data_IF_261310683185
#
_entry.id   IF_261310683185
#
_cell.length_a   1.000
_cell.length_b   1.000
_cell.length_c   1.000
_cell.angle_alpha   90.00
_cell.angle_beta   90.00
_cell.angle_gamma   90.00
#
_symmetry.space_group_name_H-M   'P 1'
#
loop_
_entity.id
_entity.type
_entity.pdbx_description
1 polymer ?
#
# COMPACT_ATOMS: atom_id res chain seq x y z
N UNK A 1 50.63 47.38 24.79
CA UNK A 1 50.92 45.75 25.43
C UNK A 1 49.19 45.01 25.22
N UNK A 2 49.73 44.59 24.47
CA UNK A 2 50.04 43.17 24.25
C UNK A 2 49.00 41.91 24.56
N UNK A 3 48.17 41.01 24.12
CA UNK A 3 48.54 40.22 22.92
C UNK A 3 47.35 39.27 22.25
N UNK A 4 47.04 38.81 20.93
CA UNK A 4 46.41 37.95 19.97
C UNK A 4 45.51 37.54 20.61
N UNK A 5 45.08 36.66 19.37
CA UNK A 5 43.94 36.08 18.93
C UNK A 5 43.57 34.47 18.94
N UNK A 6 42.26 34.16 19.20
CA UNK A 6 42.28 32.45 19.01
C UNK A 6 40.43 32.44 17.82
N UNK A 7 40.85 31.63 16.71
CA UNK A 7 40.00 30.77 16.05
C UNK A 7 39.29 29.84 16.86
N UNK A 8 38.16 29.01 16.19
CA UNK A 8 37.17 28.13 16.38
C UNK A 8 36.18 27.57 16.61
N UNK A 9 34.76 27.97 16.38
CA UNK A 9 33.71 27.24 15.01
C UNK A 9 33.08 27.71 14.47
N UNK A 10 32.47 27.45 13.40
CA UNK A 10 31.32 27.10 12.77
C UNK A 10 30.35 26.37 13.53
N UNK A 11 29.27 26.08 13.17
CA UNK A 11 28.15 26.03 12.27
C UNK A 11 26.93 25.51 13.33
N UNK A 12 25.87 25.07 12.43
CA UNK A 12 25.28 26.01 11.62
C UNK A 12 23.28 25.76 12.23
N UNK A 13 22.92 27.20 11.60
CA UNK A 13 21.51 26.70 11.21
C UNK A 13 20.57 27.34 9.72
N UNK A 14 21.17 26.12 8.36
CA UNK A 14 20.67 26.37 7.42
C UNK A 14 19.15 26.31 7.56
N UNK A 15 18.91 27.37 6.69
CA UNK A 15 17.19 27.58 6.36
C UNK A 15 17.06 27.06 5.20
N UNK A 16 16.31 25.68 5.00
CA UNK A 16 16.39 25.40 3.97
C UNK A 16 15.23 25.97 2.89
N UNK A 17 14.90 26.57 1.71
CA UNK A 17 14.21 26.91 1.46
C UNK A 17 13.12 26.06 0.49
N UNK A 18 12.05 26.58 0.53
CA UNK A 18 10.94 25.79 0.62
C UNK A 18 10.89 24.75 -0.80
N UNK A 19 9.66 23.93 -0.80
CA UNK A 19 9.41 23.11 -1.75
C UNK A 19 8.55 24.29 -2.55
N UNK A 20 9.13 24.01 -4.13
CA UNK A 20 8.26 24.08 -4.67
C UNK A 20 7.72 23.40 -5.59
N UNK A 21 5.91 23.60 -4.66
CA UNK A 21 5.47 23.26 -5.86
C UNK A 21 5.16 23.03 -7.28
N UNK A 22 5.76 22.77 -8.15
CA UNK A 22 5.28 22.98 -9.43
C UNK A 22 4.44 21.75 -9.99
N UNK A 23 3.33 22.32 -10.14
CA UNK A 23 1.89 21.87 -10.92
C UNK A 23 1.91 20.82 -12.04
N UNK A 24 3.35 20.66 -12.23
CA UNK A 24 3.23 20.50 -13.81
C UNK A 24 4.03 19.18 -13.60
N UNK A 25 4.51 18.64 -12.77
CA UNK A 25 5.47 17.76 -12.50
C UNK A 25 4.79 15.92 -12.10
N UNK A 26 3.76 15.64 -12.29
CA UNK A 26 3.00 14.72 -12.04
C UNK A 26 3.36 13.64 -12.58
N UNK A 27 4.13 13.79 -14.07
CA UNK A 27 3.87 12.48 -14.70
C UNK A 27 5.29 12.05 -13.90
N UNK A 28 5.10 10.83 -12.53
CA UNK A 28 5.96 9.88 -12.68
C UNK A 28 6.56 9.28 -13.20
N UNK A 29 7.98 9.37 -13.77
CA UNK A 29 8.75 8.79 -14.84
C UNK A 29 8.55 7.23 -14.86
N UNK A 30 8.78 6.24 -15.86
CA UNK A 30 8.25 4.89 -16.00
C UNK A 30 9.39 3.54 -14.71
N UNK A 31 11.09 4.34 -14.89
CA UNK A 31 11.31 3.91 -13.80
C UNK A 31 10.92 4.52 -12.39
N UNK A 32 10.64 5.26 -12.05
CA UNK A 32 10.55 5.38 -10.46
C UNK A 32 9.09 4.85 -10.06
N UNK A 33 8.14 4.17 -10.91
CA UNK A 33 7.07 3.61 -10.74
C UNK A 33 7.42 1.87 -11.06
N UNK A 34 8.38 1.88 -11.80
CA UNK A 34 9.05 0.30 -11.35
C UNK A 34 9.88 -0.14 -10.25
N UNK A 35 11.02 0.98 -9.64
CA UNK A 35 11.35 0.72 -8.49
C UNK A 35 10.53 0.86 -7.61
N UNK A 36 9.52 1.53 -7.63
CA UNK A 36 8.16 1.22 -6.65
C UNK A 36 7.67 0.22 -6.75
N UNK A 37 7.18 -0.14 -7.91
CA UNK A 37 6.47 -1.83 -7.61
C UNK A 37 7.62 -2.87 -7.26
N UNK A 38 8.71 -2.66 -7.11
CA UNK A 38 10.10 -3.88 -7.03
C UNK A 38 9.98 -3.90 -5.64
N UNK A 39 9.70 -2.09 -4.86
CA UNK A 39 9.92 -1.95 -3.65
C UNK A 39 8.72 -2.69 -2.72
N UNK A 40 8.11 -2.75 -3.42
CA UNK A 40 6.29 -2.90 -3.30
C UNK A 40 6.40 -5.01 -2.80
N UNK A 41 6.84 -5.19 -4.34
CA UNK A 41 7.22 -6.87 -4.26
C UNK A 41 7.82 -7.19 -3.33
N UNK A 42 8.98 -6.50 -3.23
CA UNK A 42 9.85 -7.12 -2.26
C UNK A 42 9.48 -7.65 -1.02
N UNK A 43 8.63 -6.27 -0.39
CA UNK A 43 8.11 -5.90 1.28
C UNK A 43 6.74 -6.96 1.16
N UNK A 44 5.78 -7.23 0.14
CA UNK A 44 5.06 -8.23 -0.28
C UNK A 44 5.72 -9.52 0.25
N UNK A 45 6.76 -10.55 -0.62
CA UNK A 45 7.31 -11.36 -0.06
C UNK A 45 8.33 -11.69 1.22
N UNK A 46 8.58 -10.37 1.34
CA UNK A 46 9.20 -10.81 2.78
C UNK A 46 8.50 -10.57 4.13
N UNK A 47 6.51 -10.36 3.69
CA UNK A 47 5.96 -10.00 4.94
C UNK A 47 5.55 -11.85 5.66
N UNK A 48 5.45 -11.90 6.74
CA UNK A 48 5.12 -13.41 7.53
C UNK A 48 3.97 -13.62 7.16
N UNK A 49 2.97 -12.69 7.36
CA UNK A 49 1.22 -12.51 7.35
C UNK A 49 0.98 -12.76 6.17
N UNK A 50 1.57 -12.74 5.11
CA UNK A 50 1.13 -13.05 3.42
C UNK A 50 1.89 -14.38 3.15
N UNK A 51 2.53 -15.15 3.99
CA UNK A 51 3.37 -16.23 3.54
C UNK A 51 2.11 -17.56 2.45
N UNK A 52 1.21 -17.46 3.37
CA UNK A 52 0.18 -18.76 3.20
C UNK A 52 -0.29 -18.33 1.60
N UNK A 53 -0.55 -17.26 1.69
CA UNK A 53 -1.15 -16.97 0.28
C UNK A 53 -0.63 -16.24 -0.82
N UNK A 54 1.04 -16.23 -0.60
CA UNK A 54 2.19 -16.53 -1.79
C UNK A 54 2.27 -18.31 -1.76
N UNK A 55 2.25 -18.82 -0.77
CA UNK A 55 2.33 -19.97 -1.39
C UNK A 55 1.15 -20.91 -2.15
N UNK A 56 -0.15 -20.20 -1.83
CA UNK A 56 -1.67 -20.87 -2.64
C UNK A 56 -1.72 -20.29 -4.20
N UNK A 57 -0.39 -19.67 -4.33
CA UNK A 57 -0.33 -19.10 -5.93
C UNK A 57 -0.68 -20.03 -6.70
N UNK A 58 -1.60 -19.97 -7.56
CA UNK A 58 -2.05 -21.04 -8.63
C UNK A 58 -1.70 -20.72 -10.27
N UNK A 59 -1.76 -19.43 -10.45
CA UNK A 59 -1.61 -18.42 -12.09
C UNK A 59 -0.65 -17.46 -11.73
N UNK A 60 0.47 -17.44 -12.45
CA UNK A 60 1.44 -16.94 -12.71
C UNK A 60 1.29 -16.19 -14.04
N UNK A 61 1.42 -14.89 -14.21
CA UNK A 61 0.94 -14.28 -15.46
C UNK A 61 0.28 -14.33 -16.55
N UNK A 62 -0.62 -14.96 -15.77
CA UNK A 62 -2.13 -15.68 -16.76
C UNK A 62 -1.86 -16.78 -17.29
N UNK A 63 -0.84 -17.55 -16.65
CA UNK A 63 -0.71 -19.27 -16.79
C UNK A 63 -0.55 -20.23 -15.99
N UNK A 64 -1.08 -21.05 -15.38
CA UNK A 64 -1.56 -21.64 -14.57
C UNK A 64 -0.31 -22.36 -13.67
N UNK A 65 -0.06 -22.85 -13.24
CA UNK A 65 1.24 -23.68 -12.50
C UNK A 65 0.70 -24.29 -12.61
N UNK A 66 -0.02 -25.52 -12.54
CA UNK A 66 -0.72 -26.82 -13.03
C UNK A 66 -0.94 -26.70 -14.57
N UNK A 67 -0.26 -27.25 -15.43
CA UNK A 67 -0.61 -27.39 -16.46
C UNK A 67 -2.34 -27.50 -17.17
N UNK A 68 -2.95 -26.99 -17.80
CA UNK A 68 -4.23 -27.23 -18.07
C UNK A 68 -5.05 -27.15 -16.73
N UNK A 69 -5.08 -27.16 -15.41
CA UNK A 69 -6.04 -26.35 -14.37
C UNK A 69 -6.03 -25.36 -14.43
N UNK A 70 -7.04 -24.20 -14.55
CA UNK A 70 -7.23 -23.59 -13.89
C UNK A 70 -7.93 -23.15 -13.14
N UNK A 71 -7.77 -22.32 -12.19
CA UNK A 71 -8.87 -22.12 -10.16
C UNK A 71 -10.61 -22.54 -10.81
N UNK A 72 -11.18 -23.29 -10.42
CA UNK A 72 -12.30 -22.97 -10.89
C UNK A 72 -13.11 -22.80 -9.15
N UNK A 73 -12.57 -22.34 -8.12
CA UNK A 73 -13.06 -21.88 -6.97
C UNK A 73 -12.77 -20.14 -6.43
N UNK A 74 -13.27 -20.05 -5.80
CA UNK A 74 -13.10 -18.22 -4.83
C UNK A 74 -12.87 -18.83 -3.25
N UNK A 75 -12.32 -18.08 -2.91
CA UNK A 75 -10.92 -17.04 -3.35
C UNK A 75 -9.56 -18.14 -4.02
N UNK A 76 -9.02 -17.69 -4.78
CA UNK A 76 -7.45 -18.06 -5.16
C UNK A 76 -6.76 -17.07 -5.24
N UNK A 77 -5.50 -17.44 -5.48
CA UNK A 77 -4.66 -16.29 -5.37
C UNK A 77 -3.52 -16.62 -7.17
N UNK A 78 -3.20 -15.26 -7.30
CA UNK A 78 -2.69 -14.91 -8.79
C UNK A 78 -1.43 -14.20 -8.56
N UNK A 79 -0.22 -14.18 -9.02
CA UNK A 79 1.19 -13.57 -9.69
C UNK A 79 0.72 -12.57 -11.01
N UNK A 80 1.00 -11.05 -10.84
CA UNK A 80 1.23 -10.63 -12.15
C UNK A 80 1.95 -9.60 -11.91
N UNK A 81 2.93 -9.34 -13.02
CA UNK A 81 4.27 -8.26 -12.57
C UNK A 81 4.58 -9.07 -11.38
N UNK A 82 5.15 -9.42 -10.73
CA UNK A 82 6.15 -9.83 -9.66
C UNK A 82 5.06 -9.66 -7.96
N UNK A 83 3.53 -9.14 -8.61
CA UNK A 83 3.10 -8.71 -7.57
C UNK A 83 2.02 -10.10 -7.54
N UNK A 84 1.52 -10.15 -6.12
CA UNK A 84 0.39 -11.39 -5.48
C UNK A 84 -1.10 -10.32 -5.16
N UNK A 85 -1.84 -11.08 -5.79
CA UNK A 85 -3.42 -10.82 -5.75
C UNK A 85 -4.57 -12.17 -5.37
N UNK A 86 -5.32 -11.75 -4.22
CA UNK A 86 -6.32 -12.36 -4.29
C UNK A 86 -7.70 -12.14 -5.18
N UNK A 87 -7.99 -13.27 -5.86
CA UNK A 87 -9.32 -13.06 -6.81
C UNK A 87 -10.61 -13.85 -5.91
N UNK A 88 -11.01 -12.88 -5.94
CA UNK A 88 -12.72 -13.38 -4.83
C UNK A 88 -14.16 -12.97 -5.57
N UNK A 89 -15.33 -13.44 -4.95
CA UNK A 89 -16.57 -12.39 -5.60
C UNK A 89 -16.75 -11.71 -4.56
N UNK A 90 -17.44 -10.15 -4.96
CA UNK A 90 -18.48 -9.61 -4.25
C UNK A 90 -19.53 -8.98 -4.62
N UNK A 91 -20.30 -9.81 -4.38
CA UNK A 91 -22.03 -9.84 -4.76
C UNK A 91 -21.63 -10.94 -6.23
N UNK A 92 -22.16 -10.20 -6.79
CA UNK A 92 -21.70 -10.80 -8.45
C UNK A 92 -20.42 -10.54 -9.61
N UNK A 93 -19.71 -9.78 -8.77
CA UNK A 93 -18.64 -9.40 -9.59
C UNK A 93 -17.28 -10.23 -9.12
N UNK A 94 -16.69 -10.10 -10.00
CA UNK A 94 -15.35 -10.76 -9.52
C UNK A 94 -14.12 -9.81 -9.37
N UNK A 95 -13.55 -9.87 -8.50
CA UNK A 95 -12.00 -8.62 -7.97
C UNK A 95 -11.04 -9.00 -7.79
N UNK A 96 -9.92 -8.58 -8.21
CA UNK A 96 -8.65 -8.59 -7.62
C UNK A 96 -8.18 -7.95 -6.55
N UNK A 97 -7.96 -8.55 -5.60
CA UNK A 97 -7.51 -7.21 -4.77
C UNK A 97 -5.68 -7.96 -4.26
N UNK A 98 -5.30 -6.95 -4.52
CA UNK A 98 -3.33 -6.76 -3.94
C UNK A 98 -3.35 -6.92 -2.53
N UNK A 99 -2.71 -8.22 -2.37
CA UNK A 99 -2.34 -8.38 -1.06
C UNK A 99 -1.10 -7.24 -0.47
N UNK A 100 -1.35 -6.53 0.39
CA UNK A 100 -0.99 -5.45 1.06
C UNK A 100 -0.29 -5.77 2.35
N UNK A 101 1.30 -5.53 1.84
CA UNK A 101 2.39 -5.85 3.11
C UNK A 101 1.83 -5.36 4.28
N UNK A 102 2.04 -5.07 5.53
CA UNK A 102 1.87 -4.89 7.04
C UNK A 102 2.20 -3.37 7.05
N UNK A 103 3.46 -2.98 6.69
CA UNK A 103 3.83 -1.58 6.49
C UNK A 103 3.19 -0.62 5.39
N UNK A 104 1.91 -1.57 5.11
CA UNK A 104 1.47 -0.28 3.59
C UNK A 104 -0.16 -0.30 4.23
N UNK A 105 -0.58 -1.09 5.40
CA UNK A 105 -1.85 -0.92 5.53
C UNK A 105 -2.49 0.16 5.98
N UNK A 106 -1.56 1.18 6.95
CA UNK A 106 -2.10 2.12 7.23
C UNK A 106 -1.59 2.88 6.56
N UNK A 107 -0.91 2.98 5.34
CA UNK A 107 -1.41 4.32 4.31
C UNK A 107 -2.45 3.73 3.76
N UNK A 108 -2.78 2.61 3.53
CA UNK A 108 -4.07 2.25 2.81
C UNK A 108 -5.33 2.26 3.42
N UNK A 109 -5.55 2.48 4.64
CA UNK A 109 -6.47 2.47 5.19
C UNK A 109 -6.54 4.31 5.64
N UNK A 110 -5.21 4.79 5.72
CA UNK A 110 -5.49 6.54 5.70
C UNK A 110 -6.27 6.78 4.35
N UNK A 111 -5.32 6.53 3.19
CA UNK A 111 -6.52 7.03 2.11
C UNK A 111 -7.74 6.85 1.69
N UNK A 112 -8.13 5.47 2.15
CA UNK A 112 -9.57 5.02 2.13
C UNK A 112 -10.31 6.31 2.81
N UNK A 113 -9.76 6.48 3.92
CA UNK A 113 -10.49 6.77 5.32
C UNK A 113 -10.69 8.50 4.80
N UNK A 114 -9.44 9.04 4.75
CA UNK A 114 -9.51 10.47 4.34
C UNK A 114 -9.54 10.83 3.06
N UNK A 115 -10.26 10.60 1.99
CA UNK A 115 -10.31 10.97 0.87
C UNK A 115 -11.04 12.22 1.30
N UNK A 116 -10.46 13.78 0.42
CA UNK A 116 -10.99 14.69 0.30
C UNK A 116 -12.72 15.19 -0.21
N UNK A 117 -13.18 13.65 -1.53
CA UNK A 117 -13.89 14.18 -2.12
C UNK A 117 -15.23 13.45 -1.48
N UNK A 118 -14.79 12.69 -0.31
CA UNK A 118 -16.60 11.87 0.30
C UNK A 118 -16.16 11.98 2.12
N UNK A 119 -15.37 12.56 2.84
CA UNK A 119 -15.22 12.59 3.87
C UNK A 119 -15.17 10.91 4.63
N UNK A 120 -15.01 11.17 5.99
CA UNK A 120 -15.60 10.44 7.30
C UNK A 120 -16.42 9.24 6.85
N UNK A 121 -16.45 8.85 5.87
CA UNK A 121 -17.26 7.48 5.55
C UNK A 121 -17.10 6.40 6.67
N UNK A 122 -18.03 6.28 7.25
CA UNK A 122 -18.20 5.36 8.37
C UNK A 122 -17.82 4.21 7.61
N UNK A 123 -17.62 3.35 8.97
CA UNK A 123 -17.00 2.11 8.86
C UNK A 123 -17.31 0.94 7.61
N UNK A 124 -18.41 0.92 7.16
CA UNK A 124 -19.21 -0.02 6.55
C UNK A 124 -18.40 0.63 4.88
N UNK A 125 -18.43 1.91 4.70
CA UNK A 125 -18.40 2.20 3.34
C UNK A 125 -16.68 2.67 3.25
N UNK A 126 -15.95 2.90 4.23
CA UNK A 126 -14.31 2.91 4.09
C UNK A 126 -14.06 0.66 3.63
N UNK A 127 -14.71 0.43 4.54
CA UNK A 127 -14.70 -1.54 4.26
C UNK A 127 -14.58 -1.67 3.27
N UNK A 128 -16.08 -1.08 2.70
CA UNK A 128 -16.33 -1.40 0.84
C UNK A 128 -15.44 -0.82 0.11
N UNK A 129 -14.81 0.13 -0.20
CA UNK A 129 -13.72 0.96 -0.50
C UNK A 129 -12.75 -0.13 -0.63
N UNK A 130 -11.86 -0.32 0.49
CA UNK A 130 -10.92 -1.29 0.34
C UNK A 130 -11.12 -2.54 -0.10
N UNK A 131 -12.09 -3.26 0.39
CA UNK A 131 -11.99 -4.38 -0.33
C UNK A 131 -12.53 -4.92 -1.37
N UNK A 132 -12.55 -3.57 -2.78
CA UNK A 132 -12.52 -3.51 -3.67
C UNK A 132 -11.42 -4.13 -4.05
N UNK A 133 -10.17 -3.29 -3.69
CA UNK A 133 -9.00 -3.48 -4.31
C UNK A 133 -7.93 -4.38 -3.62
N UNK A 134 -7.90 -4.13 -2.58
CA UNK A 134 -6.85 -4.52 -1.33
C UNK A 134 -7.37 -5.76 0.01
N UNK A 135 -6.15 -6.93 -0.21
CA UNK A 135 -6.73 -7.57 0.89
C UNK A 135 -5.81 -8.05 1.75
N UNK A 136 -5.65 -8.30 3.21
CA UNK A 136 -5.08 -8.89 3.79
C UNK A 136 -5.36 -9.73 4.85
N UNK A 137 -5.26 -10.92 5.89
CA UNK A 137 -5.45 -11.34 6.82
C UNK A 137 -5.93 -10.35 8.10
N UNK A 138 -6.81 -10.66 8.49
CA UNK A 138 -7.81 -9.51 9.22
C UNK A 138 -8.09 -7.88 8.70
N UNK A 139 -8.48 -7.80 7.76
CA UNK A 139 -8.73 -6.91 7.23
C UNK A 139 -9.83 -6.05 7.98
N UNK A 140 -10.91 -6.46 8.04
CA UNK A 140 -12.25 -6.11 8.66
C UNK A 140 -12.13 -5.79 9.64
N UNK A 141 -11.63 -6.47 10.58
CA UNK A 141 -11.25 -6.01 12.12
C UNK A 141 -10.42 -4.48 12.15
N UNK A 142 -9.11 -4.60 10.95
CA UNK A 142 -8.12 -3.60 11.24
C UNK A 142 -8.92 -1.88 10.39
N UNK A 143 -10.33 -2.46 9.60
CA UNK A 143 -10.63 -1.09 9.32
C UNK A 143 -11.81 -0.56 10.41
N UNK A 144 -12.64 -1.68 10.50
CA UNK A 144 -13.20 -1.33 12.08
C UNK A 144 -12.15 -0.83 13.07
N UNK A 145 -11.44 -1.16 13.75
CA UNK A 145 -10.65 -0.52 14.69
C UNK A 145 -10.09 1.13 14.13
N UNK A 146 -9.43 1.21 13.08
CA UNK A 146 -9.07 2.56 12.37
C UNK A 146 -10.01 3.30 12.42
N UNK A 147 -10.98 3.04 12.14
CA UNK A 147 -12.52 4.29 11.87
C UNK A 147 -12.82 4.69 13.36
N UNK A 148 -12.62 3.49 14.03
CA UNK A 148 -13.28 3.60 15.74
C UNK A 148 -12.08 4.55 16.65
N UNK A 149 -10.48 4.31 16.13
CA UNK A 149 -9.81 5.25 16.70
C UNK A 149 -10.03 6.87 16.03
N UNK A 150 -10.84 6.85 15.16
CA UNK A 150 -10.62 7.97 14.39
C UNK A 150 -11.64 9.12 15.47
N UNK A 151 -11.06 10.20 15.74
CA UNK A 151 -11.55 11.54 16.83
C UNK A 151 -12.70 12.37 15.75
N UNK A 152 -12.39 12.52 14.74
CA UNK A 152 -13.53 13.08 13.65
C UNK A 152 -14.54 12.39 13.53
N UNK A 153 -15.28 10.71 13.79
CA UNK A 153 -15.40 9.90 13.54
C UNK A 153 -16.39 9.59 14.20
N UNK A 154 -16.09 9.78 15.84
CA UNK A 154 -16.52 9.49 17.12
C UNK A 154 -17.76 10.59 17.18
#
# INVERSE_FOLDING_TARGET
MKWQTSLITNSPVLVEPGVDLNPEDDNLEPADLAGSLTNFGTAQNQDPTLQQARADVQVVDGTPINVGMMPNSFPHFIMKKGLVYRVSKIGVDVVEQLLVPTRYRRTVLDLAHGHILGGHLGIDKTRDRIVRRFYWPGIQAEVARHCGECPECQ
#
